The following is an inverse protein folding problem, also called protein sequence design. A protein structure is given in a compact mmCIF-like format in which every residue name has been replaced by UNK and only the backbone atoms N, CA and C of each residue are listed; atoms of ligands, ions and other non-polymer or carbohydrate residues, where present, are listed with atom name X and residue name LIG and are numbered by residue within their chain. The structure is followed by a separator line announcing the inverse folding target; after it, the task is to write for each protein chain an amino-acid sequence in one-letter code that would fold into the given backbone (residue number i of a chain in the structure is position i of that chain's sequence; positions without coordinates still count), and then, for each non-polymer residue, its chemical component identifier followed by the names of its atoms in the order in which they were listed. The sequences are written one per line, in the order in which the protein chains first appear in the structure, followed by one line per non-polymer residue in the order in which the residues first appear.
data_IF_205693081183
#
_entry.id   IF_205693081183
#
_cell.length_a   1.000
_cell.length_b   1.000
_cell.length_c   1.000
_cell.angle_alpha   90.00
_cell.angle_beta   90.00
_cell.angle_gamma   90.00
#
_symmetry.space_group_name_H-M   'P 1'
#
loop_
_entity.id
_entity.type
_entity.pdbx_description
1 polymer ?
#
# COMPACT_ATOMS: atom_id res chain seq x y z
N UNK A 1 4.73 -5.31 -9.10
CA UNK A 1 3.37 -6.64 -9.67
C UNK A 1 2.60 -5.66 -11.02
N UNK A 2 3.55 -4.88 -11.54
CA UNK A 2 3.62 -4.13 -12.83
C UNK A 2 2.47 -4.55 -14.04
N UNK A 3 3.40 -5.76 -14.22
CA UNK A 3 3.12 -7.04 -15.37
C UNK A 3 1.70 -7.65 -15.18
N UNK A 4 1.25 -7.91 -13.72
CA UNK A 4 -0.02 -8.13 -13.37
C UNK A 4 -1.14 -7.59 -14.17
N UNK A 5 -0.90 -6.29 -13.51
CA UNK A 5 -1.67 -4.92 -14.15
C UNK A 5 -1.68 -4.40 -15.55
N UNK A 6 -0.58 -4.48 -16.24
CA UNK A 6 -0.68 -4.13 -17.91
C UNK A 6 -1.31 -5.44 -18.68
N UNK A 7 -1.47 -6.50 -17.97
CA UNK A 7 -1.90 -7.98 -18.65
C UNK A 7 -3.82 -7.94 -18.13
N UNK A 8 -4.25 -6.85 -17.16
CA UNK A 8 -5.44 -6.68 -16.70
C UNK A 8 -6.32 -5.58 -17.10
N UNK A 9 -6.13 -4.88 -15.54
CA UNK A 9 -6.79 -3.33 -15.32
C UNK A 9 -5.93 -2.39 -16.41
N UNK A 10 -4.66 -2.72 -16.92
CA UNK A 10 -3.70 -1.76 -17.78
C UNK A 10 -4.20 -0.39 -17.12
N UNK A 11 -3.92 -0.20 -15.77
CA UNK A 11 -3.60 1.28 -15.01
C UNK A 11 -3.05 2.09 -16.36
N UNK A 12 -3.56 3.78 -16.58
CA UNK A 12 -2.68 4.09 -17.11
C UNK A 12 -1.81 4.74 -16.06
N UNK A 13 -0.46 4.95 -16.34
CA UNK A 13 1.12 5.35 -15.08
C UNK A 13 1.18 6.42 -15.34
N UNK A 14 -0.26 7.21 -14.75
CA UNK A 14 0.09 8.85 -14.57
C UNK A 14 -1.52 9.20 -13.82
N UNK A 15 -1.62 10.42 -13.62
CA UNK A 15 -2.75 10.73 -12.39
C UNK A 15 -3.06 9.98 -11.33
N UNK A 16 -4.71 9.71 -11.00
CA UNK A 16 -4.84 8.62 -9.81
C UNK A 16 -4.53 7.48 -10.22
N UNK A 17 -4.65 7.04 -11.67
CA UNK A 17 -4.57 5.61 -12.37
C UNK A 17 -3.26 5.13 -12.10
N UNK A 18 -2.18 5.81 -12.63
CA UNK A 18 -0.90 5.76 -11.67
C UNK A 18 -0.59 5.30 -10.06
N UNK A 19 -1.18 6.36 -9.52
CA UNK A 19 -0.97 5.99 -7.80
C UNK A 19 -1.33 4.62 -7.73
N UNK A 20 -2.76 4.41 -8.25
CA UNK A 20 -3.44 2.99 -8.28
C UNK A 20 -2.74 1.81 -8.91
N UNK A 21 -1.81 1.81 -9.96
CA UNK A 21 -0.86 1.45 -10.66
C UNK A 21 0.13 1.09 -9.32
N UNK A 22 0.88 1.92 -8.75
CA UNK A 22 2.07 1.94 -7.94
C UNK A 22 1.50 1.31 -6.74
N UNK A 23 0.14 1.44 -6.04
CA UNK A 23 -0.16 0.56 -5.18
C UNK A 23 -0.55 -0.92 -5.00
N UNK A 24 -0.62 -1.39 -6.50
CA UNK A 24 -1.18 -2.44 -6.78
C UNK A 24 0.21 -2.93 -6.67
N UNK A 25 1.51 -2.62 -6.97
CA UNK A 25 2.76 -2.88 -7.01
C UNK A 25 2.92 -3.37 -5.67
N UNK A 26 2.98 -2.37 -4.60
CA UNK A 26 2.87 -2.31 -3.34
C UNK A 26 2.08 -3.34 -2.71
N UNK A 27 1.08 -3.25 -2.71
CA UNK A 27 0.26 -3.86 -1.98
C UNK A 27 0.49 -5.89 -2.32
N UNK A 28 0.80 -6.22 -3.70
CA UNK A 28 1.58 -7.12 -3.55
C UNK A 28 2.23 -7.87 -3.61
N UNK A 29 3.44 -6.88 -4.01
CA UNK A 29 4.66 -7.02 -3.33
C UNK A 29 4.78 -7.40 -1.55
N UNK A 30 4.06 -6.39 -0.64
CA UNK A 30 3.83 -6.60 0.79
C UNK A 30 3.15 -8.50 1.14
N UNK A 31 2.29 -8.44 0.07
CA UNK A 31 1.39 -10.18 0.15
C UNK A 31 2.83 -10.84 0.04
N UNK A 32 3.33 -10.95 -1.00
CA UNK A 32 4.55 -12.10 -1.44
C UNK A 32 5.19 -11.92 -0.15
N UNK A 33 5.88 -10.91 0.35
CA UNK A 33 6.74 -10.98 1.20
C UNK A 33 5.68 -11.79 2.67
N UNK A 34 4.72 -11.22 2.82
CA UNK A 34 4.04 -12.16 4.19
C UNK A 34 3.23 -13.58 3.93
N UNK A 35 3.63 -13.58 2.32
CA UNK A 35 3.13 -15.55 2.01
C UNK A 35 4.71 -16.41 1.96
N UNK A 36 5.67 -15.39 1.91
CA UNK A 36 6.96 -15.84 1.54
C UNK A 36 7.96 -15.93 2.89
N UNK A 37 6.89 -15.29 4.45
CA UNK A 37 7.57 -15.49 5.75
C UNK A 37 8.91 -15.47 5.49
N UNK A 38 9.83 -15.03 5.54
CA UNK A 38 11.66 -15.71 5.56
C UNK A 38 11.62 -15.38 6.63
N UNK A 39 12.36 -16.15 7.07
CA UNK A 39 13.24 -16.01 8.60
C UNK A 39 14.03 -14.73 8.91
N UNK A 40 15.16 -14.29 7.61
CA UNK A 40 16.20 -13.46 7.61
C UNK A 40 14.98 -12.27 7.48
N UNK A 41 14.23 -11.92 7.11
CA UNK A 41 13.22 -10.88 7.04
C UNK A 41 11.99 -11.05 7.31
N UNK A 42 11.46 -10.38 8.23
CA UNK A 42 10.14 -10.74 9.27
C UNK A 42 9.61 -9.71 8.43
N UNK A 43 8.05 -10.05 7.71
CA UNK A 43 7.06 -9.67 6.80
C UNK A 43 6.22 -8.62 7.77
N UNK A 44 6.70 -7.43 6.93
CA UNK A 44 5.80 -6.35 7.22
C UNK A 44 5.16 -5.59 6.03
N UNK A 45 4.85 -3.77 6.24
CA UNK A 45 4.25 -2.51 5.15
C UNK A 45 4.87 -1.91 5.10
N UNK A 46 6.53 -1.83 4.91
CA UNK A 46 7.35 -1.12 4.87
C UNK A 46 7.83 -1.51 3.32
N UNK A 47 8.11 -0.54 2.57
CA UNK A 47 8.92 -1.19 0.61
C UNK A 47 10.13 -0.65 0.88
N UNK A 48 10.84 -2.18 0.37
CA UNK A 48 12.25 -1.52 0.08
C UNK A 48 13.29 -0.88 1.69
N UNK A 49 12.63 -1.17 2.39
CA UNK A 49 13.56 -1.34 3.72
C UNK A 49 14.93 -2.41 3.37
N UNK A 50 14.92 -3.47 3.14
CA UNK A 50 15.72 -4.34 2.97
C UNK A 50 16.84 -3.83 1.65
N UNK A 51 16.78 -2.89 1.11
CA UNK A 51 17.72 -2.10 0.18
C UNK A 51 18.76 -1.49 1.02
N UNK A 52 18.57 -0.80 2.36
CA UNK A 52 18.82 0.35 2.51
C UNK A 52 20.48 -0.69 4.33
N UNK A 53 21.59 -0.47 3.73
CA UNK A 53 22.50 -0.66 3.80
C UNK A 53 22.46 -0.60 5.71
N UNK A 54 22.94 -1.31 6.81
CA UNK A 54 22.64 -1.54 7.41
C UNK A 54 21.29 -1.02 8.51
N UNK A 55 20.27 -1.61 8.25
CA UNK A 55 18.88 -1.40 8.93
C UNK A 55 18.04 -2.41 9.50
N UNK A 56 19.20 -2.52 10.96
CA UNK A 56 18.37 -3.74 11.61
C UNK A 56 17.32 -3.77 12.35
N UNK A 57 16.75 -2.42 12.37
CA UNK A 57 14.99 -2.22 13.24
C UNK A 57 14.34 -1.74 12.22
N UNK A 58 14.32 -1.22 11.07
CA UNK A 58 13.96 -1.50 9.73
C UNK A 58 12.83 0.04 9.83
N UNK A 59 14.10 0.60 10.44
CA UNK A 59 13.51 2.68 10.84
C UNK A 59 13.83 2.93 9.18
N UNK A 60 14.28 2.77 8.28
CA UNK A 60 14.05 3.37 6.98
C UNK A 60 13.43 2.37 5.78
N UNK A 61 12.59 2.99 4.84
CA UNK A 61 12.27 2.36 3.90
C UNK A 61 11.89 3.23 2.93
N UNK A 62 11.59 3.02 1.86
CA UNK A 62 11.21 4.00 0.90
C UNK A 62 10.23 4.58 0.76
N UNK A 63 8.78 3.76 1.03
CA UNK A 63 7.39 3.90 1.53
C UNK A 63 6.80 3.10 2.90
N UNK A 64 5.79 3.52 3.59
CA UNK A 64 5.38 3.27 5.00
C UNK A 64 3.61 2.95 4.50
N UNK A 65 3.47 1.96 3.96
CA UNK A 65 1.87 1.72 3.62
C UNK A 65 0.54 1.61 5.03
N UNK A 66 1.62 2.02 6.20
CA UNK A 66 0.20 2.37 7.26
C UNK A 66 0.72 3.89 7.45
N UNK A 67 1.72 4.47 6.97
CA UNK A 67 1.37 5.75 7.60
C UNK A 67 2.88 6.61 6.39
N UNK A 68 1.81 6.70 5.05
CA UNK A 68 2.13 6.79 3.59
C UNK A 68 3.40 8.71 4.31
N UNK A 69 2.79 9.34 4.60
CA UNK A 69 3.77 10.58 4.92
C UNK A 69 4.74 10.76 5.88
N UNK A 70 5.47 9.54 6.19
CA UNK A 70 6.73 9.40 6.41
C UNK A 70 7.74 9.75 5.82
N UNK A 71 7.36 9.46 4.32
CA UNK A 71 7.95 9.78 3.42
C UNK A 71 8.37 11.33 2.97
N UNK A 72 7.43 12.18 4.11
CA UNK A 72 7.83 13.89 3.08
C UNK A 72 6.50 13.97 2.51
N UNK A 73 6.21 13.35 1.64
CA UNK A 73 5.58 13.49 0.21
C UNK A 73 4.15 13.00 0.28
N UNK A 74 4.38 11.37 0.34
CA UNK A 74 2.79 10.52 0.47
C UNK A 74 2.05 11.26 1.12
N UNK A 75 0.21 11.67 0.89
CA UNK A 75 -0.54 11.55 1.45
C UNK A 75 -1.07 10.73 2.21
N UNK A 76 -1.36 10.20 3.52
CA UNK A 76 -2.67 9.27 4.07
C UNK A 76 -3.91 9.55 3.59
N UNK A 77 -4.36 10.20 3.17
CA UNK A 77 -5.53 10.72 3.12
C UNK A 77 -5.85 11.12 1.47
N UNK A 78 -7.59 10.87 0.92
CA UNK A 78 -7.46 11.21 -0.30
C UNK A 78 -7.65 12.92 -0.40
N UNK A 79 -6.82 14.09 -1.12
CA UNK A 79 -6.79 14.84 -1.42
C UNK A 79 -7.43 15.17 -3.15
N UNK A 80 -8.37 15.90 -3.63
CA UNK A 80 -8.50 16.40 -4.66
C UNK A 80 -7.78 16.62 -6.01
N UNK A 81 -5.85 16.48 -5.46
CA UNK A 81 -4.93 17.10 -6.28
C UNK A 81 -4.31 16.04 -6.15
N UNK A 82 -4.73 14.67 -5.53
CA UNK A 82 -3.47 13.74 -6.17
C UNK A 82 -2.95 13.19 -7.65
N UNK A 83 -4.37 13.53 -8.48
CA UNK A 83 -4.00 12.95 -9.85
C UNK A 83 -2.54 13.68 -10.30
N UNK A 84 -1.99 14.90 -9.70
CA UNK A 84 -1.04 15.88 -9.84
C UNK A 84 0.40 15.77 -9.52
N UNK A 85 0.57 14.72 -8.24
CA UNK A 85 1.39 14.43 -8.19
C UNK A 85 2.25 13.38 -8.33
N UNK A 86 3.46 12.89 -8.48
CA UNK A 86 4.21 11.84 -8.87
C UNK A 86 3.38 10.38 -8.31
N UNK A 87 3.19 9.34 -9.08
CA UNK A 87 2.56 8.29 -8.98
C UNK A 87 2.98 7.24 -7.73
N UNK A 88 4.25 7.30 -7.24
CA UNK A 88 4.90 7.34 -6.27
C UNK A 88 4.33 7.42 -5.26
N UNK A 89 4.05 8.78 -5.05
CA UNK A 89 3.66 9.54 -4.13
C UNK A 89 1.71 9.24 -4.01
N UNK A 90 1.20 9.71 -4.79
CA UNK A 90 0.04 9.50 -5.09
C UNK A 90 -0.65 8.00 -4.36
N UNK A 91 0.53 7.04 -4.73
CA UNK A 91 0.34 5.77 -4.16
C UNK A 91 -0.28 5.66 -2.48
N UNK A 92 0.00 6.41 -2.08
CA UNK A 92 -0.22 6.31 -0.66
C UNK A 92 -1.73 6.26 -0.01
N UNK A 93 -2.25 6.74 -0.54
CA UNK A 93 -3.62 6.79 -0.26
C UNK A 93 -4.09 5.17 0.00
N UNK A 94 -3.95 4.41 -1.71
CA UNK A 94 -4.26 3.18 -1.74
C UNK A 94 -3.64 2.21 -0.92
N UNK A 95 -2.35 2.48 -0.54
CA UNK A 95 -1.46 2.30 0.14
C UNK A 95 -1.73 2.11 1.54
N UNK A 96 -2.39 2.94 2.46
CA UNK A 96 -2.82 3.19 3.55
C UNK A 96 -4.28 2.47 3.62
N UNK A 97 -4.93 3.06 2.76
CA UNK A 97 -6.20 2.02 2.23
C UNK A 97 -6.49 0.32 2.59
N UNK A 98 -4.98 0.24 2.04
CA UNK A 98 -4.72 -1.59 2.02
C UNK A 98 -4.82 -1.98 3.20
N UNK A 99 -3.29 -1.10 4.27
CA UNK A 99 -3.07 -1.66 5.58
C UNK A 99 -4.51 -1.57 5.98
N UNK A 100 -5.21 -0.78 6.53
CA UNK A 100 -6.29 -0.50 6.85
C UNK A 100 -7.40 -1.73 6.75
N UNK A 101 -7.78 -1.78 5.31
CA UNK A 101 -8.40 -2.88 5.46
C UNK A 101 -7.99 -4.28 5.71
N UNK A 102 -6.76 -4.40 5.83
CA UNK A 102 -6.14 -5.87 6.34
C UNK A 102 -6.14 -5.73 7.61
N UNK A 103 -5.47 -4.81 8.21
CA UNK A 103 -5.09 -4.82 9.94
C UNK A 103 -6.11 -4.32 10.71
N UNK A 104 -7.37 -3.03 10.01
CA UNK A 104 -8.02 -2.08 10.80
C UNK A 104 -6.74 -0.80 11.56
N UNK A 105 -7.49 0.03 12.13
CA UNK A 105 -6.78 1.26 12.71
C UNK A 105 -6.63 0.76 14.08
N UNK A 106 -5.34 1.27 14.66
CA UNK A 106 -4.97 1.29 15.90
C UNK A 106 -3.71 0.60 15.95
N UNK A 107 -2.94 0.15 16.85
CA UNK A 107 -1.59 -0.72 17.10
C UNK A 107 -1.56 -2.19 16.74
N UNK A 108 -0.78 -1.71 15.88
CA UNK A 108 0.06 -3.76 15.28
C UNK A 108 1.55 -3.81 15.19
N UNK A 109 2.43 -4.90 15.71
CA UNK A 109 3.20 -5.21 15.69
C UNK A 109 3.64 -6.04 14.62
N UNK A 110 4.90 -5.71 13.80
CA UNK A 110 4.82 -6.30 12.78
C UNK A 110 6.75 -6.71 12.66
N UNK A 111 7.58 -7.75 12.93
CA UNK A 111 8.61 -8.06 12.89
C UNK A 111 9.13 -7.00 14.52
N UNK A 112 10.16 -6.52 14.17
CA UNK A 112 10.65 -5.32 15.38
C UNK A 112 9.67 -4.23 15.79
N UNK A 113 8.86 -4.01 15.02
CA UNK A 113 8.24 -2.98 14.83
C UNK A 113 6.87 -3.01 15.33
N UNK A 114 6.69 -1.98 16.25
CA UNK A 114 4.91 -1.65 16.51
C UNK A 114 4.58 -0.60 16.15
N UNK A 115 3.87 -0.21 15.56
CA UNK A 115 2.71 0.72 14.65
C UNK A 115 1.79 1.09 14.73
N UNK A 116 1.33 2.37 14.47
CA UNK A 116 -0.14 2.69 14.89
C UNK A 116 -0.46 3.83 13.48
N UNK A 117 -1.64 3.04 12.87
CA UNK A 117 -2.48 3.72 11.94
C UNK A 117 -3.84 4.48 11.79
N UNK A 118 -3.90 5.76 12.16
CA UNK A 118 -4.94 6.16 12.16
C UNK A 118 -6.25 6.27 10.53
N UNK A 119 -7.40 6.20 10.80
CA UNK A 119 -7.67 6.36 10.08
C UNK A 119 -8.42 8.25 9.54
N UNK A 120 -8.29 8.96 8.62
CA UNK A 120 -8.28 10.07 7.58
C UNK A 120 -9.27 10.72 8.58
N UNK A 121 -10.42 10.19 9.17
CA UNK A 121 -11.12 10.94 10.33
C UNK A 121 -11.54 10.93 11.61
N UNK A 122 -10.08 10.21 12.11
CA UNK A 122 -10.04 9.28 13.59
C UNK A 122 -11.11 8.16 13.91
N UNK A 123 -11.97 7.54 12.94
CA UNK A 123 -12.88 6.24 13.19
C UNK A 123 -12.28 5.51 13.42
N UNK A 124 -12.10 4.34 14.47
CA UNK A 124 -12.00 2.90 14.40
C UNK A 124 -12.53 2.08 13.26
N UNK A 125 -11.70 1.64 12.41
CA UNK A 125 -11.77 0.14 11.69
C UNK A 125 -11.13 -1.44 12.00
N UNK A 126 -12.06 -1.97 12.16
CA UNK A 126 -12.28 -3.74 12.15
C UNK A 126 -11.04 -3.92 11.29
N UNK A 127 -10.33 -4.31 10.62
CA UNK A 127 -9.39 -5.25 9.59
C UNK A 127 -9.82 -6.24 9.38
N UNK A 128 -10.08 -6.62 8.07
CA UNK A 128 -11.07 -7.86 7.66
C UNK A 128 -10.20 -8.85 7.29
N UNK A 129 -8.36 -8.89 7.45
CA UNK A 129 -7.46 -9.76 7.87
C UNK A 129 -6.97 -9.92 6.19
N UNK A 130 -5.64 -9.98 5.91
CA UNK A 130 -4.92 -9.62 4.54
C UNK A 130 -5.12 -10.83 3.58
N UNK A 131 -5.55 -12.07 3.96
CA UNK A 131 -6.12 -12.97 2.15
C UNK A 131 -7.36 -11.89 2.15
N UNK A 132 -8.55 -11.93 2.61
CA UNK A 132 -9.58 -11.47 2.34
C UNK A 132 -9.52 -10.12 1.49
N UNK A 133 -8.59 -8.96 2.31
CA UNK A 133 -8.10 -7.77 1.23
C UNK A 133 -7.41 -8.04 -0.03
N UNK A 134 -6.42 -8.66 0.14
CA UNK A 134 -5.76 -9.42 -0.93
C UNK A 134 -7.11 -9.40 -2.13
N UNK A 135 -7.66 -10.48 -1.71
CA UNK A 135 -8.74 -11.08 -2.64
C UNK A 135 -9.87 -10.40 -3.02
N UNK A 136 -9.85 -9.36 -2.30
CA UNK A 136 -10.75 -8.11 -2.98
C UNK A 136 -10.01 -7.18 -3.85
N UNK A 137 -8.95 -6.81 -3.41
CA UNK A 137 -7.80 -5.77 -4.13
C UNK A 137 -7.71 -6.49 -5.64
N UNK A 138 -7.32 -7.62 -5.91
CA UNK A 138 -6.97 -8.88 -6.95
C UNK A 138 -8.14 -8.80 -7.68
N UNK A 139 -9.42 -9.11 -7.17
CA UNK A 139 -11.06 -8.98 -7.91
C UNK A 139 -11.46 -7.67 -8.51
N UNK A 140 -10.86 -6.62 -7.97
CA UNK A 140 -10.91 -5.13 -8.60
C UNK A 140 -10.10 -5.15 -9.47
N UNK A 141 -8.76 -5.31 -9.35
CA UNK A 141 -8.09 -5.07 -10.60
C UNK A 141 -8.15 -6.21 -11.79
N UNK A 142 -8.77 -7.32 -11.67
CA UNK A 142 -8.89 -8.11 -12.47
C UNK A 142 -10.24 -8.12 -13.55
N UNK A 143 -11.34 -7.69 -12.74
CA UNK A 143 -12.85 -7.54 -12.99
C UNK A 143 -13.34 -6.26 -13.35
N UNK A 144 -13.14 -4.99 -12.65
CA UNK A 144 -13.50 -3.77 -12.04
C UNK A 144 -12.73 -2.69 -12.94
N UNK A 145 -11.39 -2.97 -12.26
CA UNK A 145 -10.70 -1.48 -12.93
C UNK A 145 -10.48 -1.67 -14.57
N UNK A 146 -10.18 -0.47 -14.69
CA UNK A 146 -10.07 -0.40 -15.93
C UNK A 146 -8.79 0.67 -16.10
N UNK A 147 -8.34 1.40 -17.53
CA UNK A 147 -7.28 2.15 -17.88
C UNK A 147 -7.03 3.47 -17.46
N UNK A 148 -8.22 3.63 -16.63
CA UNK A 148 -8.79 5.02 -16.13
C UNK A 148 -9.67 5.06 -14.96
N UNK A 149 -9.13 4.37 -14.21
CA UNK A 149 -9.62 3.81 -12.94
C UNK A 149 -8.92 5.14 -11.80
N UNK A 150 -9.76 6.05 -11.26
CA UNK A 150 -9.30 6.71 -10.71
C UNK A 150 -9.56 6.38 -8.96
N UNK A 151 -9.30 7.06 -7.68
CA UNK A 151 -9.34 7.06 -6.69
C UNK A 151 -11.47 6.70 -5.98
N UNK A 152 -11.99 7.36 -6.87
CA UNK A 152 -13.32 7.54 -7.12
C UNK A 152 -14.49 6.50 -7.44
N UNK A 153 -13.63 5.29 -8.48
CA UNK A 153 -13.64 4.18 -9.22
C UNK A 153 -13.51 4.07 -10.77
#
# INVERSE_FOLDING_TARGET
SHGVTSRTANLTYSGESGGLNEATSDIFGTMVEFYSNNSSDSPDYLIGEAIYASNPSDSKALRWMYQPNKDGSSPNCYASNLGSLDVHYSSGVANHFFYLLAEGSGSKTFGPNTVTSPTCNGSSITGIGRSKAEAIWYRALTVYMTSNTNYAG
#
